data_IF_637720753840
#
_entry.id   IF_637720753840
#
_cell.length_a   1.000
_cell.length_b   1.000
_cell.length_c   1.000
_cell.angle_alpha   90.00
_cell.angle_beta   90.00
_cell.angle_gamma   90.00
#
_symmetry.space_group_name_H-M   'P 1'
#
loop_
_entity.id
_entity.type
_entity.pdbx_description
1 polymer ?
#
# COMPACT_ATOMS: atom_id res chain seq x y z
N UNK A 1 1.32 8.66 -8.53
CA UNK A 1 2.75 8.87 -8.19
C UNK A 1 3.39 10.39 -7.64
N UNK A 2 2.16 10.63 -6.59
CA UNK A 2 3.00 11.86 -5.93
C UNK A 2 4.38 11.63 -4.74
N UNK A 3 5.69 11.99 -5.33
CA UNK A 3 6.73 11.80 -4.85
C UNK A 3 6.83 12.82 -3.83
N UNK A 4 6.36 12.60 -2.93
CA UNK A 4 6.31 13.74 -1.39
C UNK A 4 7.54 13.60 -0.48
N UNK A 5 8.95 13.05 -0.94
CA UNK A 5 9.79 12.76 -0.31
C UNK A 5 10.47 13.91 -0.52
N UNK A 6 9.96 15.43 0.02
CA UNK A 6 10.90 16.42 -0.46
C UNK A 6 12.12 16.50 0.09
N UNK A 7 13.10 15.93 -0.82
CA UNK A 7 14.24 16.09 -0.71
C UNK A 7 14.57 17.55 -0.87
N UNK A 8 15.12 18.15 0.51
CA UNK A 8 15.47 19.50 0.01
C UNK A 8 16.49 19.54 -0.60
N UNK A 9 16.86 20.34 -1.74
CA UNK A 9 17.54 20.22 -2.97
C UNK A 9 19.07 21.06 -2.23
N UNK A 10 18.88 21.46 -1.31
CA UNK A 10 20.43 22.22 -0.87
C UNK A 10 21.22 21.10 -0.16
N UNK A 11 22.35 21.42 -0.69
CA UNK A 11 23.53 20.54 -0.16
C UNK A 11 23.54 20.58 1.56
N UNK A 12 23.90 19.07 2.45
CA UNK A 12 23.38 19.09 3.64
C UNK A 12 24.70 19.84 4.21
N UNK A 13 24.10 21.05 4.87
CA UNK A 13 25.36 21.61 5.55
C UNK A 13 24.97 21.37 6.42
N UNK A 14 26.11 20.92 7.88
CA UNK A 14 26.87 20.75 8.99
C UNK A 14 25.66 21.45 9.55
N UNK A 15 24.53 21.07 10.01
CA UNK A 15 23.25 22.09 11.26
C UNK A 15 24.74 22.22 12.49
N UNK A 16 24.57 23.71 12.74
CA UNK A 16 24.94 24.72 13.62
C UNK A 16 23.93 24.90 15.16
N UNK A 17 23.30 24.73 15.12
CA UNK A 17 21.78 25.24 15.50
C UNK A 17 20.41 23.70 15.75
N UNK A 18 20.06 23.57 16.82
CA UNK A 18 19.08 22.52 17.15
C UNK A 18 18.01 23.04 15.96
N UNK A 19 17.60 23.83 15.87
CA UNK A 19 16.99 24.57 14.76
C UNK A 19 17.65 23.82 13.20
N UNK A 20 18.35 23.79 12.72
CA UNK A 20 19.18 23.55 11.93
C UNK A 20 19.57 21.74 11.29
N UNK A 21 19.03 21.56 12.86
CA UNK A 21 18.96 19.84 12.64
C UNK A 21 17.79 19.36 12.60
N UNK A 22 16.58 20.36 12.92
CA UNK A 22 14.95 19.87 12.81
C UNK A 22 14.47 20.49 11.25
N UNK A 23 15.33 21.41 11.08
CA UNK A 23 15.16 21.98 9.40
C UNK A 23 16.32 21.27 8.45
N UNK A 24 17.04 20.05 8.55
CA UNK A 24 17.49 19.37 8.02
C UNK A 24 17.13 18.11 8.25
N UNK A 25 16.46 17.68 9.40
CA UNK A 25 16.07 16.43 9.43
C UNK A 25 14.50 16.40 10.04
N UNK A 26 13.28 16.70 9.17
CA UNK A 26 11.97 16.74 9.08
C UNK A 26 11.83 15.57 9.93
N UNK A 27 10.96 15.74 11.19
CA UNK A 27 10.62 14.58 12.43
C UNK A 27 9.50 13.81 11.73
N UNK A 28 8.85 14.29 10.74
CA UNK A 28 7.52 13.99 10.35
C UNK A 28 8.18 13.41 8.85
N UNK A 29 8.82 13.16 8.00
CA UNK A 29 9.58 12.65 7.38
C UNK A 29 10.84 11.42 7.56
N UNK A 30 10.65 9.94 6.87
CA UNK A 30 11.91 9.18 7.32
C UNK A 30 12.96 9.25 6.16
N UNK A 31 14.09 9.25 6.45
CA UNK A 31 15.32 9.55 5.54
C UNK A 31 15.49 7.90 4.58
N UNK A 32 15.50 8.44 3.68
CA UNK A 32 15.49 7.14 2.50
C UNK A 32 17.03 6.52 2.84
N UNK A 33 16.43 4.77 2.17
CA UNK A 33 17.73 4.07 2.55
C UNK A 33 19.17 5.05 2.27
N UNK A 34 19.20 5.13 1.45
CA UNK A 34 20.68 5.88 1.02
C UNK A 34 21.11 6.83 1.08
N UNK A 35 20.47 7.70 2.25
CA UNK A 35 20.32 9.08 2.52
C UNK A 35 21.78 8.82 3.62
N UNK A 36 23.00 9.84 3.42
CA UNK A 36 24.01 10.19 3.80
C UNK A 36 23.57 11.07 5.57
N UNK A 37 22.72 11.20 5.93
CA UNK A 37 22.78 11.59 7.05
C UNK A 37 21.64 10.86 8.15
N UNK A 38 21.93 9.61 7.50
CA UNK A 38 22.18 8.53 8.73
C UNK A 38 22.84 8.04 9.25
N UNK A 39 23.13 7.63 10.66
CA UNK A 39 24.24 7.30 11.08
C UNK A 39 23.76 5.96 12.23
N UNK A 40 24.73 5.42 12.30
CA UNK A 40 23.85 3.51 12.90
C UNK A 40 23.99 4.19 14.11
N UNK A 41 22.84 4.18 15.34
CA UNK A 41 23.01 4.45 16.42
C UNK A 41 22.54 2.92 17.22
N UNK A 42 22.98 1.90 16.96
CA UNK A 42 22.02 0.88 17.47
C UNK A 42 23.10 0.58 19.15
N UNK A 43 24.39 0.48 18.86
CA UNK A 43 25.26 0.93 20.23
C UNK A 43 24.67 2.26 20.95
N UNK A 44 24.39 3.36 21.00
CA UNK A 44 23.90 4.29 21.61
C UNK A 44 22.36 3.44 22.46
N UNK A 45 21.89 3.11 21.14
CA UNK A 45 20.40 2.34 22.05
C UNK A 45 20.42 1.17 22.92
N UNK A 46 21.42 0.65 22.20
CA UNK A 46 22.16 -0.70 23.44
C UNK A 46 21.17 -1.45 23.81
N UNK A 47 20.06 -1.80 22.05
CA UNK A 47 19.79 -2.75 21.60
C UNK A 47 20.02 -3.18 19.90
N UNK A 48 19.73 -4.62 20.00
CA UNK A 48 19.92 -4.94 18.40
C UNK A 48 18.18 -5.16 17.75
N UNK A 49 17.72 -4.75 18.18
CA UNK A 49 15.97 -4.95 17.61
C UNK A 49 16.04 -4.89 16.76
N UNK A 50 16.59 -4.56 15.76
CA UNK A 50 16.21 -4.59 14.11
C UNK A 50 17.37 -5.45 13.90
N UNK A 51 18.14 -5.70 14.32
CA UNK A 51 19.08 -7.35 13.31
C UNK A 51 18.10 -8.77 14.19
N UNK A 52 17.68 -8.34 15.53
CA UNK A 52 17.01 -9.82 16.20
C UNK A 52 15.89 -9.71 15.04
N UNK A 53 15.17 -8.84 14.39
CA UNK A 53 13.80 -9.13 13.67
C UNK A 53 14.20 -9.23 12.14
N UNK A 54 15.54 -9.22 12.04
CA UNK A 54 16.04 -9.08 10.26
C UNK A 54 15.91 -10.70 10.65
N UNK A 55 16.79 -10.76 11.82
CA UNK A 55 17.24 -12.51 11.93
C UNK A 55 16.02 -13.50 11.99
N UNK A 56 14.96 -12.97 12.68
CA UNK A 56 13.43 -13.90 12.94
C UNK A 56 12.50 -13.68 11.71
N UNK A 57 12.56 -13.28 10.53
CA UNK A 57 12.05 -13.08 10.03
C UNK A 57 12.58 -13.59 8.82
N UNK A 58 14.27 -14.21 8.75
CA UNK A 58 14.99 -14.47 7.72
C UNK A 58 15.04 -16.22 7.98
N UNK A 59 15.11 -16.43 9.35
CA UNK A 59 14.88 -18.02 9.27
C UNK A 59 13.47 -18.95 10.12
N UNK A 60 12.60 -17.89 9.97
CA UNK A 60 11.23 -18.31 9.78
C UNK A 60 10.76 -19.27 8.81
N UNK A 61 10.04 -20.10 8.76
CA UNK A 61 9.47 -21.30 7.85
C UNK A 61 8.58 -20.10 7.04
N UNK A 62 7.70 -20.30 5.94
CA UNK A 62 7.18 -19.59 4.85
C UNK A 62 5.61 -19.52 5.64
N UNK A 63 5.20 -20.39 6.24
CA UNK A 63 4.12 -20.61 7.06
C UNK A 63 3.68 -19.89 8.28
N UNK A 64 4.60 -19.34 8.96
CA UNK A 64 5.07 -18.86 10.40
C UNK A 64 5.10 -16.96 10.05
N UNK A 65 4.02 -16.11 10.50
CA UNK A 65 4.11 -14.98 10.66
C UNK A 65 4.77 -14.30 11.77
N UNK A 66 5.15 -12.97 11.63
CA UNK A 66 5.70 -11.94 13.01
C UNK A 66 4.66 -10.99 12.87
N UNK A 67 4.29 -10.51 13.87
CA UNK A 67 3.71 -9.68 14.25
C UNK A 67 4.82 -8.22 15.07
N UNK A 68 5.09 -7.49 15.09
CA UNK A 68 6.13 -6.58 15.52
C UNK A 68 5.72 -5.32 15.58
N UNK A 69 6.03 -4.79 17.20
CA UNK A 69 5.48 -3.31 17.45
C UNK A 69 6.54 -2.45 17.84
N UNK A 70 6.92 -1.59 17.49
CA UNK A 70 8.06 -0.50 17.85
C UNK A 70 7.37 1.35 18.39
N UNK A 71 7.62 1.08 19.43
CA UNK A 71 7.33 1.86 20.24
C UNK A 71 8.50 3.12 20.75
N UNK A 72 8.55 4.43 20.78
CA UNK A 72 9.35 5.52 20.85
C UNK A 72 8.18 6.76 20.27
N UNK A 73 8.82 7.92 20.83
CA UNK A 73 8.39 9.10 20.23
C UNK A 73 8.51 9.39 18.92
N UNK A 74 8.06 10.69 18.57
CA UNK A 74 7.77 10.75 17.42
C UNK A 74 9.37 11.52 17.06
N UNK A 75 9.55 11.25 15.62
CA UNK A 75 10.93 11.78 15.30
C UNK A 75 12.13 10.79 15.69
N UNK A 76 12.09 9.85 16.55
CA UNK A 76 12.91 9.38 16.71
C UNK A 76 13.61 7.86 15.83
N UNK A 77 13.25 8.07 14.77
CA UNK A 77 13.59 7.38 13.24
C UNK A 77 13.16 5.91 13.69
N UNK A 78 12.00 5.86 14.33
CA UNK A 78 11.31 4.62 13.82
C UNK A 78 11.67 3.84 12.40
N UNK A 79 10.88 5.07 11.75
CA UNK A 79 10.04 4.54 10.11
C UNK A 79 11.32 4.64 9.11
N UNK A 80 12.59 5.43 9.52
CA UNK A 80 13.63 5.03 9.09
C UNK A 80 14.22 4.22 9.15
N UNK A 81 14.75 3.47 10.17
CA UNK A 81 14.81 2.02 10.59
C UNK A 81 14.03 1.38 9.96
N UNK A 82 12.82 0.99 9.95
CA UNK A 82 11.48 -0.09 9.20
C UNK A 82 12.11 0.00 7.72
N UNK A 83 12.20 1.30 7.03
CA UNK A 83 12.29 1.36 5.66
C UNK A 83 13.99 0.63 5.59
N UNK A 84 14.81 0.87 6.12
CA UNK A 84 16.15 0.37 5.61
C UNK A 84 15.90 -1.19 6.06
N UNK A 85 15.33 -2.12 6.95
CA UNK A 85 15.24 -3.46 7.40
C UNK A 85 14.18 -3.92 5.95
N UNK A 86 13.36 -3.21 5.37
CA UNK A 86 12.92 -3.32 4.10
C UNK A 86 13.39 -3.60 3.10
N UNK A 87 14.79 -3.08 2.64
CA UNK A 87 15.58 -3.16 2.09
C UNK A 87 16.68 -4.51 2.06
N UNK A 88 17.04 -4.55 2.99
CA UNK A 88 17.85 -5.80 3.70
C UNK A 88 17.10 -7.21 3.22
N UNK A 89 15.50 -6.96 3.60
CA UNK A 89 15.05 -8.69 3.36
C UNK A 89 14.33 -8.38 1.96
N UNK A 90 14.92 -7.35 0.96
CA UNK A 90 13.94 -7.51 -0.45
C UNK A 90 14.71 -8.22 -0.90
N UNK A 91 15.66 -9.36 -1.29
CA UNK A 91 15.87 -10.70 -2.16
C UNK A 91 14.63 -11.60 -1.33
N UNK A 92 14.28 -11.45 -0.36
CA UNK A 92 13.27 -12.88 -0.08
C UNK A 92 11.72 -12.32 0.16
N UNK A 93 11.78 -10.93 0.53
CA UNK A 93 10.12 -10.23 0.67
C UNK A 93 9.78 -8.98 -0.46
N UNK A 94 8.71 -9.36 -0.38
CA UNK A 94 7.96 -8.01 -1.45
C UNK A 94 7.35 -6.57 -0.35
N UNK A 95 8.20 -5.92 -0.38
CA UNK A 95 7.98 -4.89 1.10
C UNK A 95 6.95 -3.84 0.61
N UNK A 96 5.59 -3.80 0.97
CA UNK A 96 4.98 -2.80 1.34
C UNK A 96 4.79 -2.20 2.61
N UNK A 97 4.38 -0.79 2.13
CA UNK A 97 4.90 0.23 3.19
C UNK A 97 3.35 0.94 3.25
N UNK A 98 3.26 1.39 4.33
CA UNK A 98 1.55 1.61 4.27
C UNK A 98 1.78 3.20 5.29
N UNK A 99 1.53 4.53 5.54
CA UNK A 99 1.49 5.16 6.54
C UNK A 99 -0.25 5.53 6.63
N UNK A 100 -0.40 4.97 7.85
CA UNK A 100 -2.25 5.17 8.34
C UNK A 100 -2.33 6.43 8.57
N UNK A 101 -1.09 7.48 8.79
CA UNK A 101 -1.89 9.41 8.81
C UNK A 101 -1.67 9.43 7.36
N UNK A 102 -1.90 9.00 6.31
CA UNK A 102 -1.93 9.91 4.74
C UNK A 102 -2.92 8.97 4.29
N UNK A 103 -3.27 7.78 4.55
CA UNK A 103 -3.91 6.49 4.07
C UNK A 103 -5.67 6.68 4.37
N UNK A 104 -5.91 7.01 6.16
CA UNK A 104 -6.58 6.67 6.74
C UNK A 104 -7.39 8.07 7.44
N UNK A 105 -8.12 8.01 7.91
CA UNK A 105 -8.45 9.34 9.37
C UNK A 105 -7.36 8.70 10.58
N UNK A 106 -6.43 10.02 10.58
CA UNK A 106 -5.55 9.83 11.67
C UNK A 106 -6.12 9.49 13.16
N UNK A 107 -7.67 9.81 13.62
CA UNK A 107 -8.26 10.19 14.64
C UNK A 107 -9.39 9.03 14.60
N UNK A 108 -9.62 8.24 13.30
CA UNK A 108 -10.77 7.47 13.34
C UNK A 108 -10.39 6.25 12.33
N UNK A 109 -8.90 5.29 12.77
CA UNK A 109 -8.87 4.40 11.74
C UNK A 109 -9.72 2.96 12.40
N UNK A 110 -10.55 2.34 11.42
CA UNK A 110 -11.47 1.57 11.27
C UNK A 110 -10.92 0.72 10.78
N UNK A 111 -11.22 -0.93 11.12
CA UNK A 111 -10.40 -1.85 10.91
C UNK A 111 -10.31 -1.91 9.55
N UNK A 112 -11.82 -2.07 8.80
CA UNK A 112 -12.09 -2.35 7.17
C UNK A 112 -11.40 -1.66 6.96
N UNK A 113 -11.11 -0.15 6.89
CA UNK A 113 -10.50 0.95 6.51
C UNK A 113 -9.16 0.42 6.36
N UNK A 114 -8.28 -0.07 7.46
CA UNK A 114 -6.86 -0.67 7.24
C UNK A 114 -6.70 -1.98 6.30
N UNK A 115 -7.21 -2.59 6.61
CA UNK A 115 -7.68 -3.80 5.57
C UNK A 115 -7.47 -3.75 4.27
N UNK A 116 -8.89 -3.28 4.09
CA UNK A 116 -8.93 -2.93 2.63
C UNK A 116 -7.23 -1.98 2.21
N UNK A 117 -6.66 -1.11 2.80
CA UNK A 117 -5.56 -0.14 2.35
C UNK A 117 -4.60 -1.47 2.18
N UNK A 118 -4.32 -2.34 2.68
CA UNK A 118 -3.67 -3.14 3.29
C UNK A 118 -3.69 -4.12 1.55
N UNK A 119 -5.04 -4.44 1.37
CA UNK A 119 -5.17 -5.05 0.46
C UNK A 119 -4.69 -4.61 -1.16
N UNK A 120 -5.50 -3.11 -0.94
CA UNK A 120 -4.82 -1.81 -2.47
C UNK A 120 -3.40 -2.24 -2.46
N UNK A 121 -2.79 -2.06 -1.09
CA UNK A 121 -1.33 -1.70 -1.38
C UNK A 121 -0.50 -2.67 -2.08
N UNK A 122 -1.09 -4.12 -1.56
CA UNK A 122 -0.55 -4.75 -2.17
C UNK A 122 -0.93 -5.20 -3.52
N UNK A 123 -1.96 -4.99 -4.19
CA UNK A 123 -2.38 -5.45 -5.67
C UNK A 123 -1.52 -4.32 -6.25
N UNK A 124 -1.71 -3.17 -5.45
CA UNK A 124 -0.67 -2.27 -6.88
C UNK A 124 1.06 -2.01 -6.80
N UNK A 125 1.33 -2.77 -5.41
CA UNK A 125 2.95 -3.46 -5.40
C UNK A 125 2.84 -4.42 -6.66
N UNK A 126 2.50 -5.03 -6.20
CA UNK A 126 2.35 -6.55 -6.60
C UNK A 126 2.09 -6.00 -8.69
N UNK A 127 1.50 -5.61 -8.92
CA UNK A 127 0.69 -5.25 -10.30
C UNK A 127 2.22 -4.34 -10.62
N UNK A 128 2.57 -3.33 -10.05
CA UNK A 128 3.90 -2.47 -10.77
C UNK A 128 5.04 -3.39 -10.73
N UNK A 129 5.06 -4.29 -10.10
CA UNK A 129 6.57 -5.49 -10.04
C UNK A 129 6.11 -6.87 -11.28
N UNK A 130 4.32 -6.48 -12.09
CA UNK A 130 4.17 -7.22 -13.30
C UNK A 130 3.10 -8.68 -13.26
N UNK A 131 3.13 -8.82 -11.59
CA UNK A 131 2.95 -10.10 -11.18
C UNK A 131 1.56 -9.75 -10.54
N UNK A 132 0.26 -9.10 -10.81
CA UNK A 132 -0.82 -9.05 -10.70
C UNK A 132 -1.42 -9.78 -9.94
N UNK A 133 -2.32 -9.65 -8.62
CA UNK A 133 -3.15 -10.44 -7.88
C UNK A 133 -4.05 -11.17 -9.05
N UNK A 134 -4.09 -12.51 -8.65
CA UNK A 134 -5.30 -13.64 -9.09
C UNK A 134 -6.73 -12.50 -9.29
N UNK A 135 -7.76 -12.09 -10.55
CA UNK A 135 -9.08 -11.52 -10.12
C UNK A 135 -9.63 -11.99 -9.41
N UNK A 136 -10.12 -13.42 -9.32
CA UNK A 136 -10.85 -13.83 -8.13
C UNK A 136 -10.25 -13.64 -6.89
N UNK A 137 -9.29 -13.51 -6.57
CA UNK A 137 -9.10 -13.21 -4.91
C UNK A 137 -9.44 -11.68 -4.96
N UNK A 138 -8.97 -10.72 -6.06
CA UNK A 138 -9.58 -9.74 -6.02
C UNK A 138 -11.14 -9.44 -5.77
N UNK A 139 -11.92 -9.86 -6.61
CA UNK A 139 -13.65 -9.88 -6.65
C UNK A 139 -13.57 -10.66 -5.20
N UNK A 140 -13.10 -11.66 -4.66
CA UNK A 140 -13.29 -11.72 -2.85
C UNK A 140 -13.27 -10.69 -2.27
N UNK A 141 -12.14 -10.38 -2.28
CA UNK A 141 -12.06 -8.58 -1.28
C UNK A 141 -12.81 -7.55 -1.21
N UNK A 142 -13.17 -7.21 -2.67
CA UNK A 142 -13.94 -6.22 -2.95
C UNK A 142 -15.49 -6.63 -2.70
N UNK A 143 -16.04 -7.80 -2.99
CA UNK A 143 -17.37 -8.33 -2.37
C UNK A 143 -17.47 -8.56 -0.59
N UNK A 144 -16.70 -8.79 -0.42
CA UNK A 144 -16.30 -8.58 1.15
C UNK A 144 -16.67 -7.51 1.64
N UNK A 145 -15.53 -6.18 0.79
CA UNK A 145 -15.84 -4.86 1.14
C UNK A 145 -16.82 -4.33 0.64
N UNK A 146 -17.74 -4.68 -0.60
CA UNK A 146 -19.13 -4.23 -0.66
C UNK A 146 -20.10 -4.31 0.36
N UNK A 147 -19.99 -5.64 1.06
CA UNK A 147 -20.66 -5.91 2.58
C UNK A 147 -20.78 -5.04 3.23
N UNK A 148 -19.05 -4.81 3.71
CA UNK A 148 -18.86 -4.39 4.89
C UNK A 148 -18.61 -2.96 5.04
N UNK A 149 -18.92 -2.12 3.55
CA UNK A 149 -19.01 -0.53 3.27
C UNK A 149 -19.78 -0.19 3.97
N UNK A 150 -21.07 -0.83 4.07
CA UNK A 150 -22.55 -0.02 4.79
C UNK A 150 -22.37 0.90 5.81
N UNK A 151 -20.76 0.31 6.36
CA UNK A 151 -21.05 1.54 7.76
C UNK A 151 -19.96 2.65 7.88
N UNK A 152 -18.91 2.06 6.87
CA UNK A 152 -17.48 3.62 7.18
C UNK A 152 -17.88 4.41 6.03
N UNK A 153 -17.42 5.91 6.69
CA UNK A 153 -17.38 6.76 5.94
C UNK A 153 -16.47 7.15 5.04
N UNK A 154 -14.82 6.67 5.14
CA UNK A 154 -13.87 7.21 4.11
C UNK A 154 -14.10 6.20 2.96
N UNK A 155 -15.12 5.19 2.89
CA UNK A 155 -15.62 3.67 1.52
C UNK A 155 -16.34 4.81 1.10
N UNK A 156 -17.29 5.28 1.50
CA UNK A 156 -18.43 5.94 1.11
C UNK A 156 -17.77 7.57 0.27
N UNK A 157 -16.81 7.99 0.43
CA UNK A 157 -16.42 9.27 0.23
C UNK A 157 -15.78 8.77 -1.34
N UNK A 158 -14.66 7.31 -0.85
CA UNK A 158 -14.08 7.56 -2.37
C UNK A 158 -14.85 6.84 -3.04
N UNK A 159 -16.03 5.92 -2.63
CA UNK A 159 -16.55 5.49 -3.72
C UNK A 159 -17.17 5.91 -4.62
N UNK A 160 -18.09 7.71 -3.80
CA UNK A 160 -18.63 8.87 -4.45
C UNK A 160 -17.65 9.00 -5.55
N UNK A 161 -16.01 9.77 -4.64
CA UNK A 161 -15.01 10.24 -5.66
C UNK A 161 -15.17 10.05 -6.92
N UNK A 162 -14.69 7.89 -6.85
CA UNK A 162 -14.53 7.33 -8.27
C UNK A 162 -15.65 7.89 -8.90
N UNK A 163 -16.84 7.09 -8.48
CA UNK A 163 -18.06 7.58 -9.64
C UNK A 163 -18.22 8.86 -9.86
N UNK A 164 -17.48 9.87 -9.77
CA UNK A 164 -17.46 11.31 -10.55
C UNK A 164 -16.56 11.57 -10.95
N UNK A 165 -15.70 10.20 -11.32
CA UNK A 165 -14.65 10.71 -12.78
C UNK A 165 -13.34 11.29 -11.94
N UNK A 166 -13.41 11.95 -11.09
CA UNK A 166 -12.39 12.25 -10.69
C UNK A 166 -10.90 11.55 -10.59
N UNK A 167 -9.78 12.21 -11.76
CA UNK A 167 -8.42 11.11 -11.72
C UNK A 167 -7.80 10.98 -10.43
N UNK A 168 -8.50 10.17 -9.64
CA UNK A 168 -7.55 9.04 -9.28
C UNK A 168 -6.43 8.76 -9.42
N UNK A 169 -4.95 8.89 -9.23
CA UNK A 169 -4.08 8.96 -10.31
C UNK A 169 -3.64 6.91 -10.30
N UNK A 170 -4.58 6.34 -9.63
CA UNK A 170 -4.37 4.77 -9.33
C UNK A 170 -5.33 4.12 -10.46
N UNK A 171 -5.34 3.83 -11.32
CA UNK A 171 -6.28 2.79 -12.04
C UNK A 171 -6.85 1.52 -11.28
N UNK A 172 -7.52 1.80 -10.07
CA UNK A 172 -7.71 0.55 -9.27
C UNK A 172 -8.51 -0.61 -9.55
N UNK A 173 -8.35 -1.81 -9.85
CA UNK A 173 -9.25 -2.51 -10.64
C UNK A 173 -10.81 -3.01 -9.53
N UNK A 174 -10.79 -2.19 -8.81
CA UNK A 174 -11.61 -2.67 -7.61
C UNK A 174 -13.06 -1.60 -8.34
N UNK A 175 -12.92 -0.37 -8.78
CA UNK A 175 -13.77 0.65 -9.60
C UNK A 175 -14.51 0.30 -10.33
N UNK A 176 -15.76 -0.90 -10.58
CA UNK A 176 -16.34 -0.95 -11.45
C UNK A 176 -17.33 0.36 -12.25
N UNK A 177 -16.03 0.92 -13.38
CA UNK A 177 -17.05 2.20 -14.02
C UNK A 177 -18.30 1.22 -13.98
N UNK A 178 -19.83 1.44 -13.82
CA UNK A 178 -20.91 1.26 -14.30
C UNK A 178 -20.87 2.06 -15.67
N UNK A 179 -20.62 1.33 -16.56
CA UNK A 179 -20.84 0.95 -18.15
C UNK A 179 -22.58 1.51 -18.38
N UNK A 180 -22.38 2.92 -18.57
CA UNK A 180 -23.32 3.54 -18.76
C UNK A 180 -23.80 3.16 -20.13
N UNK A 181 -24.61 1.79 -20.57
CA UNK A 181 -25.21 1.96 -21.35
C UNK A 181 -26.47 2.09 -21.15
N UNK A 182 -27.53 2.76 -21.62
CA UNK A 182 -28.71 3.19 -21.52
C UNK A 182 -29.60 2.11 -21.95
N UNK A 183 -29.92 0.75 -21.21
CA UNK A 183 -30.96 0.41 -21.14
C UNK A 183 -31.86 0.25 -22.44
N UNK A 184 -31.95 0.26 -23.39
CA UNK A 184 -33.05 0.43 -24.43
C UNK A 184 -33.57 -1.14 -24.52
N UNK A 185 -34.82 -1.60 -23.37
CA UNK A 185 -34.93 -2.87 -23.69
C UNK A 185 -35.64 -2.83 -24.79
N UNK A 186 -35.66 -4.06 -25.74
CA UNK A 186 -36.45 -4.33 -26.86
C UNK A 186 -36.32 -5.58 -27.10
N UNK A 187 -36.74 -6.85 -26.46
CA UNK A 187 -36.92 -7.78 -27.57
C UNK A 187 -36.14 -9.38 -27.29
N UNK A 188 -36.38 -10.46 -26.78
CA UNK A 188 -36.85 -11.43 -27.58
C UNK A 188 -35.71 -12.52 -27.29
N UNK A 189 -35.41 -13.61 -26.89
CA UNK A 189 -35.16 -15.08 -27.29
C UNK A 189 -33.92 -15.62 -27.10
N UNK A 190 -33.64 -16.71 -26.12
CA UNK A 190 -33.44 -17.99 -25.69
C UNK A 190 -31.54 -18.70 -26.04
N UNK A 191 -31.27 -19.67 -25.60
CA UNK A 191 -29.76 -20.23 -24.94
C UNK A 191 -29.25 -20.89 -25.88
N UNK A 192 -27.73 -20.73 -25.18
CA UNK A 192 -26.98 -21.72 -25.62
C UNK A 192 -25.24 -22.10 -25.29
N UNK A 193 -25.29 -23.17 -24.32
CA UNK A 193 -24.04 -23.75 -24.21
C UNK A 193 -22.87 -23.92 -25.58
N UNK A 194 -21.87 -23.23 -25.16
CA UNK A 194 -20.73 -23.68 -26.31
C UNK A 194 -20.20 -25.47 -26.25
N UNK A 195 -20.56 -25.98 -27.41
CA UNK A 195 -19.49 -27.24 -26.84
C UNK A 195 -18.18 -27.04 -27.73
N UNK A 196 -17.23 -27.70 -27.47
CA UNK A 196 -15.95 -27.68 -28.02
C UNK A 196 -15.65 -28.32 -29.79
N UNK A 197 -16.00 -28.19 -30.63
CA UNK A 197 -15.65 -28.83 -31.46
C UNK A 197 -16.36 -28.36 -33.14
N UNK A 198 -15.40 -27.59 -34.21
CA UNK A 198 -15.82 -27.92 -35.58
C UNK A 198 -16.26 -26.49 -35.91
N UNK A 199 -15.25 -26.14 -36.79
CA UNK A 199 -15.48 -24.72 -37.94
C UNK A 199 -16.65 -25.81 -39.51
N UNK A 200 -17.66 -25.09 -39.78
CA UNK A 200 -18.34 -24.82 -41.20
C UNK A 200 -18.76 -23.32 -41.54
N UNK A 201 -18.09 -23.24 -42.68
CA UNK A 201 -17.70 -21.84 -43.41
C UNK A 201 -19.48 -21.76 -44.00
N UNK A 202 -19.88 -20.47 -44.41
CA UNK A 202 -20.52 -19.82 -45.52
C UNK A 202 -21.50 -20.57 -46.40
N UNK A 203 -22.58 -19.34 -46.95
CA UNK A 203 -21.82 -17.99 -47.44
C UNK A 203 -22.92 -17.30 -46.77
#
# INVERSE_FOLDING_TARGET
MVNLVRRPASPLAHAKTLRDVVRNCDPDVPLPNDDPRWQDFSLARGDQSMAALEKELSWRPHDRFVHATFVSHRGAGKSTEILRLTERLSEVYEPVYLEATVEMDPFRIETEDLLLNMALAVEQKMRARGTPMPAELLERVTGWFDEVVRTTKWAQNFNAEAAAGVEIKAELPFVRTKDTTPSTDMGGISWRRRSPSGWISTP
#
